data_IF_111041311158
#
_entry.id   IF_111041311158
#
_cell.length_a   1.000
_cell.length_b   1.000
_cell.length_c   1.000
_cell.angle_alpha   90.00
_cell.angle_beta   90.00
_cell.angle_gamma   90.00
#
_symmetry.space_group_name_H-M   'P 1'
#
loop_
_entity.id
_entity.type
_entity.pdbx_description
1 polymer ?
#
# COMPACT_ATOMS: atom_id res chain seq x y z
N UNK A 1 -34.70 16.34 -38.61
CA UNK A 1 -32.69 16.77 -38.32
C UNK A 1 -32.21 17.25 -37.20
N UNK A 2 -33.03 18.45 -37.40
CA UNK A 2 -32.65 19.47 -36.07
C UNK A 2 -33.11 18.17 -34.84
N UNK A 3 -34.26 18.16 -34.77
CA UNK A 3 -34.36 17.70 -33.76
C UNK A 3 -33.76 16.14 -32.43
N UNK A 4 -33.06 15.73 -34.07
CA UNK A 4 -31.66 14.83 -33.64
C UNK A 4 -30.84 15.11 -33.71
N UNK A 5 -30.52 16.28 -33.85
CA UNK A 5 -29.13 16.88 -33.45
C UNK A 5 -28.91 17.59 -32.22
N UNK A 6 -30.45 18.31 -31.94
CA UNK A 6 -30.69 18.42 -30.96
C UNK A 6 -30.34 17.11 -29.49
N UNK A 7 -30.96 16.60 -29.90
CA UNK A 7 -31.12 15.28 -28.78
C UNK A 7 -29.55 14.77 -28.76
N UNK A 8 -28.54 14.62 -29.86
CA UNK A 8 -27.35 14.38 -30.40
C UNK A 8 -26.11 15.20 -28.93
N UNK A 9 -26.63 16.67 -29.21
CA UNK A 9 -26.14 17.60 -28.71
C UNK A 9 -26.52 17.59 -26.89
N UNK A 10 -27.91 17.20 -26.72
CA UNK A 10 -28.42 16.95 -25.06
C UNK A 10 -27.86 15.60 -24.54
N UNK A 11 -27.82 14.40 -25.66
CA UNK A 11 -26.53 13.30 -25.09
C UNK A 11 -24.98 13.74 -24.61
N UNK A 12 -24.55 14.82 -25.46
CA UNK A 12 -22.99 15.32 -25.27
C UNK A 12 -22.92 15.48 -23.72
N UNK A 13 -21.63 14.75 -23.10
CA UNK A 13 -21.20 14.82 -21.89
C UNK A 13 -21.24 16.75 -21.32
N UNK A 14 -20.94 16.93 -22.28
CA UNK A 14 -20.79 19.00 -22.20
C UNK A 14 -21.87 19.33 -21.51
N UNK A 15 -23.71 18.96 -21.63
CA UNK A 15 -24.65 19.52 -21.00
C UNK A 15 -24.53 19.03 -19.46
N UNK A 16 -24.53 18.11 -19.09
CA UNK A 16 -24.35 17.41 -17.94
C UNK A 16 -22.81 17.77 -16.80
N UNK A 17 -22.11 19.02 -17.40
CA UNK A 17 -20.73 19.33 -17.14
C UNK A 17 -20.76 19.88 -15.51
N UNK A 18 -20.37 19.68 -14.56
CA UNK A 18 -20.40 20.43 -13.26
C UNK A 18 -19.16 21.37 -12.98
N UNK A 19 -18.82 22.14 -12.86
CA UNK A 19 -17.56 22.70 -12.21
C UNK A 19 -16.71 21.69 -11.42
N UNK A 20 -17.09 20.84 -10.80
CA UNK A 20 -16.49 20.11 -9.97
C UNK A 20 -15.89 18.84 -10.41
N UNK A 21 -16.44 18.52 -11.76
CA UNK A 21 -15.94 16.91 -12.71
C UNK A 21 -14.43 18.02 -13.04
N UNK A 22 -14.74 19.40 -13.63
CA UNK A 22 -13.06 19.95 -13.76
C UNK A 22 -12.49 20.08 -13.21
N UNK A 23 -12.58 19.90 -11.76
CA UNK A 23 -11.36 19.92 -10.38
C UNK A 23 -11.29 18.80 -10.98
N UNK A 24 -12.03 17.79 -10.55
CA UNK A 24 -11.77 16.47 -10.46
C UNK A 24 -10.75 15.63 -11.76
N UNK A 25 -11.03 16.31 -13.03
CA UNK A 25 -9.91 16.27 -13.87
C UNK A 25 -8.53 16.72 -13.97
N UNK A 26 -8.24 17.83 -13.60
CA UNK A 26 -7.53 18.46 -13.45
C UNK A 26 -6.32 18.00 -12.19
N UNK A 27 -7.54 17.10 -11.43
CA UNK A 27 -6.57 16.48 -10.90
C UNK A 27 -6.05 15.11 -11.24
N UNK A 28 -7.09 14.41 -11.80
CA UNK A 28 -6.77 13.32 -12.63
C UNK A 28 -5.28 13.53 -13.71
N UNK A 29 -5.33 14.65 -14.13
CA UNK A 29 -4.43 14.91 -15.26
C UNK A 29 -3.05 14.86 -14.37
N UNK A 30 -3.03 15.53 -13.09
CA UNK A 30 -1.74 15.77 -12.08
C UNK A 30 -1.44 14.41 -11.88
N UNK A 31 -2.29 13.45 -11.18
CA UNK A 31 -1.83 12.10 -10.95
C UNK A 31 -1.00 11.49 -12.38
N UNK A 32 -1.90 11.34 -13.54
CA UNK A 32 -1.79 11.00 -14.42
C UNK A 32 -0.16 11.85 -14.91
N UNK A 33 0.38 12.53 -14.73
CA UNK A 33 1.36 13.74 -15.14
C UNK A 33 2.72 12.88 -14.14
N UNK A 34 2.51 12.68 -13.14
CA UNK A 34 3.14 11.97 -11.58
C UNK A 34 3.51 10.66 -12.38
N UNK A 35 2.32 9.85 -12.54
CA UNK A 35 2.64 8.52 -12.98
C UNK A 35 3.66 8.36 -14.24
N UNK A 36 3.57 9.25 -15.10
CA UNK A 36 3.79 9.69 -17.06
C UNK A 36 5.70 9.64 -16.85
N UNK A 37 5.32 10.92 -16.46
CA UNK A 37 6.74 12.46 -16.26
C UNK A 37 7.35 12.21 -14.58
N UNK A 38 7.15 11.74 -14.07
CA UNK A 38 7.76 11.73 -12.78
C UNK A 38 8.17 10.55 -12.25
N UNK A 39 7.47 8.99 -12.98
CA UNK A 39 7.45 8.02 -13.13
C UNK A 39 7.37 7.01 -11.61
N UNK A 40 6.34 7.87 -10.80
CA UNK A 40 6.12 7.70 -9.59
C UNK A 40 4.75 6.64 -9.38
N UNK A 41 5.41 5.32 -9.17
CA UNK A 41 4.48 4.31 -8.57
C UNK A 41 3.68 3.71 -10.11
N UNK A 42 4.19 4.15 -11.06
CA UNK A 42 3.27 4.13 -12.48
C UNK A 42 2.56 3.27 -12.52
N UNK A 43 2.69 1.92 -12.25
CA UNK A 43 2.30 0.84 -12.38
C UNK A 43 0.71 0.50 -11.40
N UNK A 44 0.54 1.37 -10.84
CA UNK A 44 -0.67 2.16 -10.27
C UNK A 44 -1.51 3.15 -10.11
N UNK A 45 -0.12 4.11 -9.98
CA UNK A 45 -0.90 5.86 -10.22
C UNK A 45 -1.56 5.89 -11.66
N UNK A 46 -1.45 5.36 -12.57
CA UNK A 46 -1.68 5.18 -14.39
C UNK A 46 -3.15 4.75 -14.16
N UNK A 47 -3.80 3.60 -14.01
CA UNK A 47 -4.82 2.80 -13.96
C UNK A 47 -5.58 3.91 -12.82
N UNK A 48 -5.16 4.40 -11.70
CA UNK A 48 -6.44 5.05 -11.08
C UNK A 48 -6.03 6.15 -11.70
N UNK A 49 -5.60 7.51 -12.31
CA UNK A 49 -5.29 8.30 -12.72
C UNK A 49 -6.36 8.19 -14.16
N UNK A 50 -6.42 7.06 -14.68
CA UNK A 50 -7.44 7.00 -15.70
C UNK A 50 -8.85 6.62 -15.56
N UNK A 51 -8.68 5.76 -14.22
CA UNK A 51 -9.96 5.31 -13.76
C UNK A 51 -11.03 7.00 -13.26
N UNK A 52 -9.82 7.73 -12.38
CA UNK A 52 -10.78 8.78 -11.92
C UNK A 52 -11.04 9.89 -12.91
N UNK A 53 -10.22 9.61 -13.59
CA UNK A 53 -10.71 10.97 -15.57
C UNK A 53 -11.59 10.35 -16.22
N UNK A 54 -11.83 9.15 -16.35
CA UNK A 54 -12.83 8.40 -16.93
C UNK A 54 -14.57 8.70 -16.03
N UNK A 55 -14.18 8.08 -14.64
CA UNK A 55 -15.56 8.54 -14.26
C UNK A 55 -16.15 9.78 -13.41
N UNK A 56 -14.97 11.32 -13.98
CA UNK A 56 -15.63 12.73 -13.68
C UNK A 56 -16.04 13.11 -14.80
N UNK A 57 -16.11 12.00 -15.86
CA UNK A 57 -16.48 12.48 -17.24
C UNK A 57 -18.07 12.10 -17.48
N UNK A 58 -18.92 13.20 -17.94
CA UNK A 58 -20.32 13.18 -18.07
C UNK A 58 -21.34 11.68 -19.01
N UNK A 59 -22.24 11.02 -18.41
CA UNK A 59 -22.92 10.25 -18.92
C UNK A 59 -21.58 8.94 -19.54
N UNK A 60 -21.06 8.94 -18.63
CA UNK A 60 -20.09 7.24 -18.98
C UNK A 60 -21.19 6.11 -18.52
N UNK A 61 -21.91 6.40 -17.87
CA UNK A 61 -23.01 4.57 -17.29
C UNK A 61 -21.62 3.63 -16.69
N UNK A 62 -20.58 3.81 -16.70
CA UNK A 62 -19.41 2.57 -17.07
C UNK A 62 -19.48 1.81 -15.49
N UNK A 63 -20.21 2.80 -14.50
CA UNK A 63 -19.82 2.80 -12.61
C UNK A 63 -21.33 2.84 -12.54
N UNK A 64 -22.05 2.30 -13.06
CA UNK A 64 -23.60 2.25 -13.00
C UNK A 64 -23.82 1.10 -12.57
N UNK A 65 -24.85 0.41 -11.50
CA UNK A 65 -24.86 -0.57 -10.83
C UNK A 65 -26.24 -1.11 -12.08
N UNK A 66 -26.08 -2.57 -12.33
CA UNK A 66 -27.54 -3.30 -13.00
C UNK A 66 -29.17 -2.47 -12.27
N UNK A 67 -29.84 -2.08 -13.32
CA UNK A 67 -31.13 -1.00 -12.88
C UNK A 67 -31.93 -1.79 -13.95
N UNK A 68 -33.73 -1.74 -13.60
CA UNK A 68 -34.35 -1.80 -14.75
C UNK A 68 -34.22 -2.72 -15.68
N UNK A 69 -33.56 -4.25 -15.50
CA UNK A 69 -33.65 -5.31 -16.32
C UNK A 69 -32.30 -4.66 -17.31
N UNK A 70 -31.46 -3.83 -16.81
CA UNK A 70 -30.36 -3.32 -17.62
C UNK A 70 -28.78 -3.60 -17.42
N UNK A 71 -27.67 -4.12 -17.83
CA UNK A 71 -26.60 -4.43 -16.80
C UNK A 71 -25.90 -3.50 -16.47
N UNK A 72 -25.13 -3.80 -15.73
CA UNK A 72 -24.43 -2.71 -15.10
C UNK A 72 -23.31 -2.17 -16.00
N UNK A 73 -22.60 -0.91 -15.15
CA UNK A 73 -21.13 -0.99 -16.34
C UNK A 73 -20.17 -1.61 -16.04
N UNK A 74 -19.28 -2.03 -17.03
CA UNK A 74 -18.03 -2.75 -16.38
C UNK A 74 -17.71 -2.47 -14.93
N UNK A 75 -16.84 -1.14 -15.36
CA UNK A 75 -16.31 -0.87 -13.87
C UNK A 75 -16.72 -1.10 -12.57
N UNK A 76 -18.40 -1.16 -12.68
CA UNK A 76 -19.01 -1.37 -11.54
C UNK A 76 -18.79 -2.99 -11.00
N UNK A 77 -19.19 -3.84 -12.19
CA UNK A 77 -18.56 -5.13 -12.08
C UNK A 77 -17.28 -5.44 -11.54
N UNK A 78 -16.35 -4.92 -12.28
CA UNK A 78 -14.63 -5.37 -11.94
C UNK A 78 -14.69 -4.74 -10.20
N UNK A 79 -15.76 -3.64 -10.01
CA UNK A 79 -15.16 -2.94 -8.89
C UNK A 79 -15.93 -3.85 -7.45
N UNK A 80 -16.70 -5.13 -8.05
CA UNK A 80 -16.79 -6.16 -7.06
C UNK A 80 -15.30 -6.72 -6.56
N UNK A 81 -14.41 -7.22 -7.65
CA UNK A 81 -13.31 -7.73 -6.89
C UNK A 81 -12.50 -6.83 -5.56
N UNK A 82 -12.57 -5.23 -5.54
CA UNK A 82 -12.50 -4.67 -4.65
C UNK A 82 -13.41 -4.73 -3.29
N UNK A 83 -14.67 -4.24 -3.66
CA UNK A 83 -15.90 -4.29 -2.36
C UNK A 83 -15.96 -5.67 -2.02
N UNK A 84 -16.03 -7.25 -2.43
CA UNK A 84 -16.03 -8.24 -1.72
C UNK A 84 -14.07 -8.24 -1.41
N UNK A 85 -13.51 -7.60 -1.78
CA UNK A 85 -12.57 -7.71 -0.76
C UNK A 85 -11.52 -9.11 -1.76
N UNK A 86 -11.41 -9.19 -2.94
CA UNK A 86 -10.90 -10.51 -3.77
C UNK A 86 -9.85 -10.02 -4.05
N UNK A 87 -9.85 -8.90 -4.53
CA UNK A 87 -8.19 -8.23 -5.03
C UNK A 87 -6.70 -8.34 -4.50
N UNK A 88 -7.57 -7.61 -2.78
CA UNK A 88 -6.19 -7.42 -1.76
C UNK A 88 -5.76 -8.63 -1.70
N UNK A 89 -6.12 -10.03 -1.64
CA UNK A 89 -5.55 -10.96 -0.98
C UNK A 89 -4.85 -11.64 -2.53
N UNK A 90 -5.34 -11.10 -3.89
CA UNK A 90 -4.62 -12.01 -4.75
C UNK A 90 -3.41 -10.88 -5.16
N UNK A 91 -3.45 -9.48 -4.78
CA UNK A 91 -2.34 -9.00 -4.98
C UNK A 91 -1.51 -9.25 -3.98
N UNK A 92 -1.68 -10.03 -3.21
CA UNK A 92 -0.71 -10.32 -1.76
C UNK A 92 0.00 -11.42 -2.62
N UNK A 93 -0.77 -12.32 -3.04
CA UNK A 93 -0.13 -13.32 -3.58
C UNK A 93 1.09 -13.08 -4.57
N UNK A 94 0.75 -12.36 -5.45
CA UNK A 94 2.28 -11.96 -6.32
C UNK A 94 2.99 -11.00 -5.69
N UNK A 95 3.01 -10.08 -4.80
CA UNK A 95 3.63 -9.52 -3.43
C UNK A 95 4.26 -10.77 -3.21
N UNK A 96 4.20 -11.96 -2.55
CA UNK A 96 4.80 -12.97 -1.91
C UNK A 96 5.47 -13.60 -2.75
N UNK A 97 5.04 -14.16 -4.45
CA UNK A 97 5.86 -14.28 -5.08
C UNK A 97 7.23 -13.69 -5.89
N UNK A 98 7.01 -11.99 -5.55
CA UNK A 98 7.96 -11.31 -6.14
C UNK A 98 9.28 -11.48 -4.80
N UNK A 99 8.70 -11.24 -3.65
CA UNK A 99 9.61 -10.81 -2.43
C UNK A 99 10.76 -12.23 -2.11
N UNK A 100 11.60 -11.69 -1.92
CA UNK A 100 13.00 -12.58 -1.21
C UNK A 100 12.97 -12.47 0.10
N UNK A 101 12.23 -13.31 0.87
CA UNK A 101 12.14 -13.06 2.30
C UNK A 101 13.26 -13.81 2.78
N UNK A 102 14.72 -14.01 2.45
CA UNK A 102 16.11 -14.15 2.79
C UNK A 102 17.03 -13.49 3.77
N UNK A 103 16.81 -12.07 3.33
CA UNK A 103 16.74 -11.18 4.40
C UNK A 103 15.91 -11.37 5.53
N UNK A 104 14.93 -11.60 5.85
CA UNK A 104 14.39 -11.25 6.88
C UNK A 104 14.61 -12.65 7.79
N UNK A 105 15.06 -13.84 6.61
CA UNK A 105 15.02 -15.29 7.72
C UNK A 105 16.72 -15.33 8.44
N UNK A 106 17.56 -14.15 7.72
CA UNK A 106 19.24 -14.15 7.63
C UNK A 106 19.13 -13.47 9.29
N UNK A 107 18.14 -12.65 9.27
CA UNK A 107 18.10 -11.48 10.85
C UNK A 107 17.08 -11.24 11.11
N UNK A 108 17.00 -12.49 12.11
CA UNK A 108 15.09 -12.05 12.37
C UNK A 108 14.52 -11.08 13.31
N UNK A 109 15.75 -10.72 14.18
CA UNK A 109 15.93 -9.37 15.23
C UNK A 109 15.27 -8.31 14.55
N UNK A 110 15.31 -8.25 12.98
CA UNK A 110 14.47 -7.24 11.94
C UNK A 110 12.78 -6.93 11.92
N UNK A 111 12.34 -8.05 12.63
CA UNK A 111 10.92 -8.06 12.61
C UNK A 111 10.72 -7.43 13.47
N UNK A 112 11.04 -6.82 14.60
CA UNK A 112 10.64 -5.89 15.64
C UNK A 112 10.62 -4.36 14.83
N UNK A 113 11.59 -4.39 13.74
CA UNK A 113 11.62 -2.88 13.14
C UNK A 113 10.16 -3.16 12.25
N UNK A 114 9.81 -3.65 11.75
CA UNK A 114 8.59 -4.16 11.01
C UNK A 114 7.55 -3.51 11.90
N UNK A 115 7.69 -3.98 12.86
CA UNK A 115 6.45 -3.95 14.42
C UNK A 115 6.32 -2.55 14.97
N UNK A 116 7.85 -1.90 14.90
CA UNK A 116 8.03 -0.51 15.47
C UNK A 116 7.29 0.59 14.55
N UNK A 117 7.16 0.09 12.73
CA UNK A 117 7.17 0.67 11.93
C UNK A 117 5.26 0.63 11.87
N UNK A 118 4.57 0.06 12.23
CA UNK A 118 3.04 0.09 12.74
C UNK A 118 2.72 1.06 13.62
N UNK A 119 3.70 1.80 14.29
CA UNK A 119 3.16 2.64 15.10
C UNK A 119 2.42 4.13 14.53
N UNK A 120 2.90 4.07 13.60
CA UNK A 120 1.66 5.51 12.81
C UNK A 120 0.60 4.95 12.29
N UNK A 121 0.29 3.61 12.27
CA UNK A 121 -0.99 2.91 12.12
C UNK A 121 -1.78 3.45 13.30
N UNK A 122 -1.43 3.07 14.70
CA UNK A 122 -1.83 3.60 15.67
C UNK A 122 -2.12 4.86 16.35
N UNK A 123 -1.01 5.89 15.67
CA UNK A 123 -1.18 7.38 16.05
C UNK A 123 -2.01 7.94 15.32
N UNK A 124 -2.09 7.32 14.02
CA UNK A 124 -3.08 7.76 12.76
C UNK A 124 -4.68 7.87 13.52
N UNK A 125 -4.99 6.42 14.02
CA UNK A 125 -5.81 5.66 14.26
C UNK A 125 -6.73 6.95 15.50
N UNK A 126 -5.62 7.23 16.57
CA UNK A 126 -5.60 8.11 17.19
C UNK A 126 -6.38 9.29 17.15
N UNK A 127 -5.50 9.89 15.78
CA UNK A 127 -5.79 11.30 15.39
C UNK A 127 -6.68 11.31 14.41
N UNK A 128 -7.40 10.18 14.00
CA UNK A 128 -8.91 10.39 13.37
C UNK A 128 -10.03 10.37 14.50
N UNK A 129 -9.79 9.45 15.72
CA UNK A 129 -10.76 9.68 16.73
C UNK A 129 -10.84 10.81 17.46
N UNK A 130 -9.76 11.84 17.33
CA UNK A 130 -9.73 13.19 18.32
C UNK A 130 -10.62 14.03 16.93
N UNK A 131 -10.45 13.95 15.91
CA UNK A 131 -11.03 14.53 14.98
C UNK A 131 -12.53 14.10 14.51
N UNK A 132 -13.05 13.27 15.44
CA UNK A 132 -14.89 13.05 15.60
C UNK A 132 -14.96 11.87 14.21
N UNK A 133 -13.96 11.03 13.89
CA UNK A 133 -14.25 9.83 13.17
C UNK A 133 -15.18 8.85 13.87
N UNK A 134 -15.25 8.03 13.41
CA UNK A 134 -16.06 7.22 14.11
C UNK A 134 -14.77 5.86 14.22
N UNK A 135 -14.89 5.06 15.57
CA UNK A 135 -13.85 3.93 15.53
C UNK A 135 -13.27 3.09 14.04
N UNK A 136 -14.24 2.66 13.30
CA UNK A 136 -14.95 1.88 11.91
C UNK A 136 -13.86 2.55 10.77
N UNK A 137 -14.13 4.51 11.05
CA UNK A 137 -13.22 4.66 9.88
C UNK A 137 -12.41 5.11 10.59
N UNK A 138 -11.91 5.56 11.17
CA UNK A 138 -10.65 5.27 12.33
C UNK A 138 -9.48 4.78 12.26
N UNK A 139 -9.90 3.40 11.94
CA UNK A 139 -8.91 2.09 11.97
C UNK A 139 -8.62 2.06 10.10
N UNK A 140 -10.12 2.53 9.58
CA UNK A 140 -9.60 2.59 8.18
C UNK A 140 -8.76 4.17 7.30
N UNK A 141 -8.68 4.92 8.16
CA UNK A 141 -7.99 6.01 8.21
C UNK A 141 -6.51 5.56 8.43
N UNK A 142 -6.36 4.98 10.12
CA UNK A 142 -5.43 4.31 10.53
C UNK A 142 -3.93 3.35 9.76
N UNK A 143 -4.83 2.69 8.64
CA UNK A 143 -4.25 1.56 8.53
C UNK A 143 -2.92 1.92 6.99
N UNK A 144 -3.87 3.25 6.58
CA UNK A 144 -3.14 4.38 5.65
C UNK A 144 -1.47 4.43 6.19
N UNK A 145 -1.17 4.46 7.64
CA UNK A 145 -0.09 4.08 7.92
C UNK A 145 0.75 2.69 8.04
N UNK A 146 0.26 2.38 7.64
CA UNK A 146 0.80 0.29 7.41
C UNK A 146 1.79 0.69 5.77
N UNK A 147 1.40 1.68 4.80
CA UNK A 147 1.84 1.70 3.88
C UNK A 147 1.93 0.83 2.48
N UNK A 148 0.79 -0.29 3.13
CA UNK A 148 0.28 -1.15 2.50
C UNK A 148 -1.08 -1.10 1.84
N UNK A 149 -1.20 -1.04 0.63
CA UNK A 149 -2.63 -0.02 -0.24
C UNK A 149 -3.35 -1.35 -0.20
N UNK A 150 -3.21 -2.61 -0.58
CA UNK A 150 -4.27 -4.10 -0.54
C UNK A 150 -4.31 -4.12 0.90
N UNK A 151 -3.92 -4.07 1.54
CA UNK A 151 -4.17 -4.10 3.34
C UNK A 151 -5.25 -3.18 3.73
N UNK A 152 -5.35 -2.08 3.34
CA UNK A 152 -5.90 -0.39 3.22
C UNK A 152 -7.00 -0.93 2.73
N UNK A 153 -6.93 -1.23 1.89
CA UNK A 153 -8.65 -1.59 0.37
C UNK A 153 -9.14 -2.71 1.54
N UNK A 154 -8.56 -3.70 1.54
CA UNK A 154 -8.93 -4.78 2.47
C UNK A 154 -9.57 -4.71 3.59
N UNK A 155 -9.14 -4.00 4.45
CA UNK A 155 -9.81 -3.51 5.94
C UNK A 155 -10.60 -2.32 5.56
N UNK A 156 -10.46 -1.63 4.85
CA UNK A 156 -11.61 -0.29 4.82
C UNK A 156 -12.64 -1.16 3.73
N UNK A 157 -12.85 -2.07 3.27
CA UNK A 157 -14.49 -2.08 2.33
C UNK A 157 -14.94 -2.97 3.62
N UNK A 158 -14.22 -3.46 4.56
CA UNK A 158 -15.26 -3.98 5.56
C UNK A 158 -15.71 -3.50 6.44
N UNK A 159 -14.83 -2.05 6.91
CA UNK A 159 -14.99 -1.57 8.07
C UNK A 159 -15.69 0.09 7.97
N UNK A 160 -15.01 0.59 6.34
CA UNK A 160 -15.87 1.69 6.10
C UNK A 160 -15.96 2.28 4.72
N UNK A 161 -16.59 1.55 4.02
CA UNK A 161 -17.04 1.53 2.61
C UNK A 161 -17.13 2.44 1.93
N UNK A 162 -17.47 3.81 2.48
CA UNK A 162 -17.63 4.97 2.29
C UNK A 162 -16.52 5.89 2.33
N UNK A 163 -15.55 5.19 2.49
CA UNK A 163 -14.01 5.93 2.62
C UNK A 163 -13.37 5.35 1.96
N UNK A 164 -12.97 3.92 1.45
CA UNK A 164 -12.48 3.33 0.57
C UNK A 164 -11.73 4.20 -0.34
N UNK A 165 -12.52 5.21 -1.62
CA UNK A 165 -11.91 5.76 -2.74
C UNK A 165 -11.26 6.88 -2.09
N UNK A 166 -11.41 7.25 -0.70
CA UNK A 166 -10.28 8.47 -0.15
C UNK A 166 -9.16 7.70 0.48
N UNK A 167 -9.35 6.86 1.07
CA UNK A 167 -7.93 6.19 2.10
C UNK A 167 -7.09 5.28 0.76
N UNK A 168 -7.59 4.71 -0.32
CA UNK A 168 -7.31 4.23 -1.47
C UNK A 168 -6.77 4.70 -2.09
N UNK A 169 -6.58 5.95 -2.47
CA UNK A 169 -6.30 7.19 -3.12
C UNK A 169 -4.73 7.94 -2.32
N UNK A 170 -5.03 7.93 -0.63
CA UNK A 170 -4.32 8.48 0.18
C UNK A 170 -2.88 7.72 0.44
N UNK A 171 -3.20 6.13 0.50
CA UNK A 171 -2.33 5.46 0.74
C UNK A 171 -1.47 4.87 -0.27
N UNK A 172 -1.93 4.95 -2.06
CA UNK A 172 -0.99 5.33 -2.95
C UNK A 172 -0.60 5.96 -3.25
N UNK A 173 -1.11 7.18 -3.38
CA UNK A 173 -0.34 8.36 -3.27
C UNK A 173 0.59 8.83 -2.19
N UNK A 174 0.76 8.62 -1.02
CA UNK A 174 1.75 8.32 -0.07
C UNK A 174 2.86 7.68 -0.56
N UNK A 175 2.44 6.12 -0.77
CA UNK A 175 3.40 5.87 -1.37
C UNK A 175 4.24 5.44 -2.22
N UNK A 176 4.06 6.43 -3.20
CA UNK A 176 4.95 6.84 -4.19
C UNK A 176 5.16 8.07 -3.24
N UNK A 177 4.99 8.81 -2.62
CA UNK A 177 5.90 10.13 -2.02
C UNK A 177 7.10 9.42 -0.90
N UNK A 178 7.07 8.47 -0.34
CA UNK A 178 7.81 7.81 0.37
C UNK A 178 9.46 8.38 0.28
N UNK A 179 10.21 8.26 -1.29
CA UNK A 179 11.31 8.86 -1.55
C UNK A 179 11.75 10.62 -0.88
N UNK A 180 10.22 11.33 -0.80
CA UNK A 180 10.04 12.70 -0.47
C UNK A 180 9.91 12.71 1.00
N UNK A 181 9.10 12.33 1.76
CA UNK A 181 8.44 12.05 3.15
C UNK A 181 10.02 11.16 4.07
N UNK A 182 10.24 10.15 3.56
CA UNK A 182 11.53 9.80 4.44
C UNK A 182 12.90 10.14 4.53
N UNK A 183 13.19 10.75 3.63
CA UNK A 183 14.88 11.38 3.72
C UNK A 183 14.92 12.04 4.72
N UNK A 184 14.12 13.61 5.01
CA UNK A 184 14.01 14.13 5.65
C UNK A 184 13.88 13.58 6.93
N UNK A 185 12.97 13.27 7.41
CA UNK A 185 12.89 11.86 9.20
C UNK A 185 14.19 11.65 9.49
N UNK A 186 14.69 10.86 8.17
CA UNK A 186 15.69 9.59 8.66
C UNK A 186 17.04 10.66 8.79
N UNK A 187 17.22 12.14 8.08
CA UNK A 187 18.30 13.01 8.61
C UNK A 187 17.70 13.56 9.92
N UNK A 188 17.03 14.06 10.34
CA UNK A 188 16.34 14.46 11.55
C UNK A 188 16.73 13.47 12.34
N UNK A 189 16.41 12.08 12.44
CA UNK A 189 16.68 11.33 13.67
C UNK A 189 17.67 10.51 14.01
N UNK A 190 18.62 10.79 12.75
CA UNK A 190 20.01 10.04 12.90
C UNK A 190 21.26 10.66 12.79
N UNK A 191 22.28 10.43 13.26
CA UNK A 191 23.28 11.28 13.53
C UNK A 191 23.95 10.56 12.12
N UNK A 192 25.27 11.36 11.93
CA UNK A 192 25.77 11.00 10.49
C UNK A 192 26.77 9.86 10.80
N UNK A 193 27.50 9.72 11.83
CA UNK A 193 27.96 8.49 12.65
C UNK A 193 27.49 7.22 12.91
N UNK A 194 25.55 7.51 13.02
CA UNK A 194 24.96 6.47 12.83
C UNK A 194 24.47 5.51 11.71
N UNK A 195 24.40 6.93 10.34
CA UNK A 195 24.54 6.39 9.01
C UNK A 195 25.93 6.07 8.77
N UNK A 196 26.75 5.76 8.75
CA UNK A 196 28.05 5.31 8.19
C UNK A 196 28.50 4.03 8.92
N UNK A 197 27.10 3.38 9.67
CA UNK A 197 27.76 2.22 10.18
C UNK A 197 27.11 1.15 9.28
N UNK A 198 28.08 0.19 8.91
CA UNK A 198 28.23 -0.71 8.00
C UNK A 198 27.88 -1.78 8.40
N UNK A 199 27.04 -2.39 8.25
CA UNK A 199 26.37 -4.28 8.90
C UNK A 199 27.35 -5.21 8.25
N UNK A 200 27.32 -6.08 8.93
CA UNK A 200 27.66 -7.48 8.87
C UNK A 200 27.00 -8.02 7.72
N UNK A 201 27.83 -8.78 7.13
CA UNK A 201 27.14 -9.73 5.53
C UNK A 201 26.23 -10.61 6.88
N UNK A 202 24.93 -11.11 5.88
CA UNK A 202 23.90 -11.72 6.38
C UNK A 202 24.41 -13.36 6.41
N UNK A 203 24.08 -14.38 7.41
CA UNK A 203 23.90 -15.47 6.88
C UNK A 203 23.33 -15.84 5.68
N UNK A 204 23.91 -17.31 5.39
CA UNK A 204 23.15 -18.20 4.56
C UNK A 204 22.00 -18.48 4.90
N UNK A 205 21.43 -18.51 3.95
CA UNK A 205 19.93 -19.39 4.52
C UNK A 205 19.29 -20.34 3.71
N UNK A 206 19.23 -21.56 4.15
CA UNK A 206 18.89 -22.70 3.34
C UNK A 206 17.85 -22.93 2.89
N UNK A 207 17.62 -23.62 2.31
CA UNK A 207 15.99 -23.98 1.23
C UNK A 207 15.41 -24.30 2.14
N UNK A 208 15.78 -25.51 2.90
CA UNK A 208 14.82 -25.79 4.45
C UNK A 208 14.29 -24.76 4.83
N UNK A 209 15.22 -23.67 5.41
CA UNK A 209 14.69 -22.63 5.84
C UNK A 209 13.15 -21.67 5.41
N UNK A 210 14.07 -21.45 3.96
CA UNK A 210 13.34 -20.68 3.14
C UNK A 210 11.91 -21.11 2.72
N UNK A 211 11.57 -22.86 2.50
CA UNK A 211 10.60 -23.39 2.74
C UNK A 211 9.88 -23.19 4.10
N UNK A 212 9.86 -23.74 4.69
CA UNK A 212 9.45 -24.20 6.00
C UNK A 212 9.06 -22.69 6.41
N UNK A 213 9.73 -21.43 6.55
CA UNK A 213 9.34 -19.86 6.62
C UNK A 213 7.58 -19.58 6.35
N UNK A 214 7.33 -20.07 5.50
CA UNK A 214 6.21 -19.08 4.38
C UNK A 214 5.01 -20.35 5.27
N UNK A 215 5.27 -21.32 5.67
CA UNK A 215 4.46 -22.46 6.25
C UNK A 215 4.23 -22.37 7.91
N UNK A 216 5.31 -21.92 8.37
CA UNK A 216 5.08 -21.50 9.94
C UNK A 216 4.77 -20.65 9.98
N UNK A 217 4.98 -19.39 9.48
CA UNK A 217 4.57 -17.72 9.31
C UNK A 217 2.86 -17.94 8.53
N UNK A 218 2.21 -19.08 8.16
CA UNK A 218 1.23 -19.12 8.06
C UNK A 218 0.47 -19.66 8.89
N UNK A 219 0.91 -20.47 9.64
CA UNK A 219 0.09 -21.64 11.04
C UNK A 219 0.39 -20.42 12.04
N UNK A 220 1.33 -19.80 12.50
CA UNK A 220 1.55 -18.83 14.00
C UNK A 220 0.42 -17.79 13.35
N UNK A 221 0.53 -16.88 12.13
CA UNK A 221 -0.14 -16.07 11.64
C UNK A 221 -2.04 -16.11 12.40
N UNK A 222 -1.98 -17.21 11.48
CA UNK A 222 -3.37 -17.57 11.21
C UNK A 222 -4.04 -18.32 12.53
N UNK A 223 -3.52 -18.56 13.29
CA UNK A 223 -4.09 -19.40 14.72
C UNK A 223 -4.09 -18.05 15.45
N UNK A 224 -2.96 -17.09 15.40
CA UNK A 224 -3.04 -15.77 16.29
C UNK A 224 -4.08 -15.13 15.90
N UNK A 225 -4.29 -14.55 14.67
CA UNK A 225 -4.94 -13.67 14.23
C UNK A 225 -5.74 -13.86 13.20
N UNK A 226 -7.11 -14.83 12.91
CA UNK A 226 -8.09 -15.84 11.61
C UNK A 226 -8.26 -14.62 10.96
N UNK A 227 -8.65 -13.67 11.38
CA UNK A 227 -9.69 -12.25 10.41
C UNK A 227 -8.05 -11.86 9.55
N UNK A 228 -6.88 -12.24 9.66
CA UNK A 228 -5.82 -11.28 8.40
C UNK A 228 -5.49 -13.04 7.53
N UNK A 229 -6.32 -13.84 7.67
CA UNK A 229 -6.06 -15.27 7.13
C UNK A 229 -5.87 -15.18 5.40
N UNK A 230 -6.92 -14.01 5.17
CA UNK A 230 -6.69 -14.51 3.38
C UNK A 230 -5.54 -13.37 3.01
N UNK A 231 -5.10 -12.31 3.84
CA UNK A 231 -4.17 -11.59 3.45
C UNK A 231 -2.63 -12.80 3.58
N UNK A 232 -2.42 -12.80 4.69
CA UNK A 232 -1.35 -13.86 5.25
C UNK A 232 -1.43 -15.10 4.29
N UNK A 233 -2.17 -15.63 4.00
CA UNK A 233 -2.28 -16.96 3.88
C UNK A 233 -2.03 -16.71 1.80
N UNK A 234 -2.30 -15.70 1.41
CA UNK A 234 -1.97 -15.48 -0.03
C UNK A 234 -0.70 -14.67 -0.12
N UNK A 235 -0.19 -14.55 0.62
CA UNK A 235 1.08 -13.75 0.59
C UNK A 235 2.56 -14.87 0.74
N UNK A 236 2.08 -15.60 1.70
CA UNK A 236 3.01 -16.88 2.66
C UNK A 236 2.92 -17.99 0.86
N UNK A 237 1.30 -18.24 -0.01
CA UNK A 237 1.46 -19.25 -0.70
C UNK A 237 2.09 -18.59 -1.32
N UNK A 238 2.37 -17.57 -1.74
CA UNK A 238 3.47 -16.84 -3.34
C UNK A 238 4.68 -16.96 -2.88
N UNK A 239 4.62 -17.03 -1.42
CA UNK A 239 6.25 -17.10 -1.17
C UNK A 239 6.50 -18.74 -1.44
N UNK A 240 6.16 -19.17 -0.92
CA UNK A 240 6.00 -21.17 -0.82
C UNK A 240 5.97 -21.05 -2.53
N UNK A 241 5.59 -20.99 -3.35
CA UNK A 241 5.23 -21.27 -4.58
C UNK A 241 6.76 -20.71 -5.44
N UNK A 242 7.33 -19.76 -4.87
CA UNK A 242 8.50 -19.19 -5.35
C UNK A 242 9.85 -20.08 -4.59
N UNK A 243 10.09 -20.22 -3.18
CA UNK A 243 11.12 -20.52 -2.38
C UNK A 243 11.02 -22.43 -2.97
N UNK A 244 9.57 -23.27 -3.56
CA UNK A 244 9.41 -24.59 -3.26
C UNK A 244 10.26 -24.92 -5.35
N UNK A 245 10.36 -23.99 -5.85
CA UNK A 245 11.02 -24.61 -7.11
C UNK A 245 10.78 -25.87 -8.15
N UNK A 246 9.34 -26.07 -7.46
CA UNK A 246 9.04 -27.52 -8.73
C UNK A 246 7.54 -26.89 -9.03
N UNK A 247 6.97 -25.89 -9.17
CA UNK A 247 5.51 -24.88 -9.69
C UNK A 247 6.41 -23.72 -9.92
N UNK A 248 7.86 -23.90 -11.20
CA UNK A 248 8.02 -22.93 -11.89
C UNK A 248 7.11 -21.53 -12.49
N UNK A 249 5.92 -22.55 -13.32
CA UNK A 249 5.07 -21.95 -13.64
C UNK A 249 3.71 -21.13 -13.52
N UNK A 250 3.47 -21.81 -12.15
CA UNK A 250 2.61 -20.96 -11.07
C UNK A 250 3.49 -19.57 -10.39
N UNK A 251 4.77 -19.74 -10.12
CA UNK A 251 5.35 -18.60 -9.77
C UNK A 251 5.44 -17.68 -10.52
N UNK A 252 5.71 -17.91 -11.94
CA UNK A 252 5.84 -16.58 -13.02
C UNK A 252 4.65 -16.11 -13.13
N UNK A 253 3.53 -16.98 -13.39
CA UNK A 253 2.18 -16.88 -13.69
C UNK A 253 2.03 -15.59 -12.26
N UNK A 254 2.33 -16.25 -11.38
CA UNK A 254 1.75 -14.97 -9.84
C UNK A 254 2.51 -13.67 -9.76
N UNK A 255 3.46 -13.74 -10.38
CA UNK A 255 4.91 -12.72 -10.16
C UNK A 255 4.72 -11.95 -11.39
N UNK A 256 4.13 -11.84 -12.84
CA UNK A 256 3.71 -11.33 -13.58
C UNK A 256 2.58 -11.39 -14.13
N UNK A 257 1.87 -11.96 -14.39
CA UNK A 257 0.90 -12.10 -16.06
C UNK A 257 -0.74 -11.33 -14.58
N UNK A 258 -0.84 -12.80 -13.97
CA UNK A 258 -1.40 -12.09 -12.34
C UNK A 258 -1.87 -11.01 -12.13
N UNK A 259 -0.83 -10.96 -11.58
CA UNK A 259 -0.82 -9.75 -10.35
C UNK A 259 -0.67 -8.33 -11.25
N UNK A 260 -0.09 -8.38 -12.57
CA UNK A 260 -0.40 -6.96 -13.42
C UNK A 260 -2.20 -7.18 -13.98
N UNK A 261 -2.56 -8.03 -14.29
CA UNK A 261 -4.55 -8.10 -14.81
C UNK A 261 -5.25 -7.84 -13.19
N UNK A 262 -4.44 -8.23 -12.04
CA UNK A 262 -5.16 -7.59 -10.83
C UNK A 262 -4.78 -5.87 -10.77
N UNK A 263 -3.73 -5.65 -10.86
CA UNK A 263 -3.19 -4.16 -10.86
C UNK A 263 -4.32 -3.42 -11.43
N UNK A 264 -4.38 -3.77 -13.04
CA UNK A 264 -5.40 -2.65 -13.98
C UNK A 264 -6.40 -2.79 -13.31
N UNK A 265 -7.19 -4.41 -12.98
CA UNK A 265 -8.46 -3.91 -12.50
C UNK A 265 -8.81 -3.51 -11.08
N UNK A 266 -8.02 -3.52 -10.13
CA UNK A 266 -8.01 -2.80 -9.07
C UNK A 266 -8.14 -1.30 -9.16
N UNK A 267 -6.95 -1.03 -9.83
CA UNK A 267 -6.41 0.68 -9.98
C UNK A 267 -7.18 1.06 -11.01
N UNK A 268 -8.00 0.73 -12.23
CA UNK A 268 -9.00 1.49 -12.50
C UNK A 268 -10.47 1.64 -12.13
N UNK A 269 -10.62 0.68 -11.26
CA UNK A 269 -12.14 0.62 -10.66
C UNK A 269 -11.65 1.68 -9.19
N UNK A 270 -10.29 1.67 -8.72
CA UNK A 270 -10.38 2.44 -7.16
C UNK A 270 -10.26 3.71 -7.52
N UNK A 271 -9.37 3.88 -8.31
CA UNK A 271 -9.91 5.62 -9.29
C UNK A 271 -11.20 6.03 -9.60
N UNK A 272 -12.19 4.94 -10.14
CA UNK A 272 -12.97 5.49 -10.54
C UNK A 272 -14.37 5.64 -9.58
N UNK A 273 -13.84 5.27 -7.66
CA UNK A 273 -14.62 5.96 -7.05
C UNK A 273 -14.47 7.06 -6.60
N UNK A 274 -13.26 7.85 -7.39
CA UNK A 274 -12.88 9.16 -6.59
C UNK A 274 -13.37 10.06 -7.54
N UNK A 275 -15.14 10.23 -7.41
CA UNK A 275 -15.87 10.90 -8.00
C UNK A 275 -16.10 12.46 -7.18
N UNK A 276 -16.51 13.39 -7.92
CA UNK A 276 -16.33 14.32 -7.33
C UNK A 276 -16.73 15.00 -6.13
N UNK A 277 -18.57 14.68 -6.42
CA UNK A 277 -19.29 14.96 -5.07
C UNK A 277 -18.61 14.02 -3.54
N UNK A 278 -17.92 12.50 -3.67
CA UNK A 278 -17.42 12.22 -2.96
C UNK A 278 -15.85 12.48 -2.71
N UNK A 279 -15.26 12.85 -3.44
CA UNK A 279 -13.89 13.19 -3.19
C UNK A 279 -13.61 14.83 -2.34
N UNK A 280 -14.31 15.67 -2.99
CA UNK A 280 -13.80 16.83 -3.20
C UNK A 280 -14.88 17.53 -1.49
N UNK A 281 -14.22 16.81 -0.97
CA UNK A 281 -15.00 16.99 0.57
C UNK A 281 -13.50 17.14 2.05
N UNK A 282 -14.21 17.86 2.69
CA UNK A 282 -13.25 18.16 4.02
C UNK A 282 -12.76 17.00 4.61
N UNK A 283 -13.59 15.82 4.58
CA UNK A 283 -13.26 14.69 5.34
C UNK A 283 -12.06 13.87 4.27
N UNK A 284 -12.34 14.26 3.17
CA UNK A 284 -11.21 13.85 2.46
C UNK A 284 -9.57 14.33 2.27
N UNK A 285 -9.64 15.67 2.83
CA UNK A 285 -8.49 16.49 2.90
C UNK A 285 -8.00 15.85 4.46
N UNK A 286 -8.92 15.85 5.26
CA UNK A 286 -8.48 15.59 7.06
C UNK A 286 -7.59 13.77 6.32
N UNK A 287 -8.20 12.81 5.83
CA UNK A 287 -7.50 11.83 5.44
C UNK A 287 -6.62 12.01 4.77
N UNK A 288 -6.15 12.94 3.73
CA UNK A 288 -4.89 12.64 3.07
C UNK A 288 -3.86 13.44 4.14
N UNK A 289 -3.95 14.37 4.86
CA UNK A 289 -3.61 15.22 5.65
C UNK A 289 -3.11 13.88 6.91
N UNK A 290 -3.99 13.22 7.66
CA UNK A 290 -3.71 12.22 8.09
C UNK A 290 -2.68 10.52 8.06
N UNK A 291 -3.31 11.30 6.64
CA UNK A 291 -2.14 9.85 5.79
C UNK A 291 -0.43 10.42 5.96
N UNK A 292 -0.53 11.63 5.38
CA UNK A 292 0.83 12.03 5.70
C UNK A 292 2.11 12.02 7.20
N UNK A 293 0.98 12.26 8.09
CA UNK A 293 1.33 11.89 9.56
C UNK A 293 1.61 10.65 9.66
N UNK A 294 1.06 9.69 8.85
CA UNK A 294 0.64 8.18 9.52
C UNK A 294 2.32 7.59 8.74
N UNK A 295 2.53 7.96 7.87
CA UNK A 295 3.93 7.89 6.84
C UNK A 295 5.17 8.23 7.96
N UNK A 296 4.90 9.94 8.18
CA UNK A 296 5.55 10.01 9.05
C UNK A 296 6.33 9.49 10.53
N UNK A 297 4.95 9.14 11.42
CA UNK A 297 5.09 8.59 12.54
C UNK A 297 5.98 6.90 12.10
N UNK A 298 5.22 6.21 11.36
CA UNK A 298 5.59 5.11 10.90
C UNK A 298 6.94 4.93 10.64
N UNK A 299 7.89 5.89 9.73
CA UNK A 299 9.07 6.34 9.59
C UNK A 299 10.16 6.42 11.08
N UNK A 300 9.45 7.55 11.77
CA UNK A 300 9.80 7.72 12.76
C UNK A 300 10.17 6.49 13.83
N UNK A 301 8.65 5.99 13.66
CA UNK A 301 8.63 4.50 15.00
C UNK A 301 9.68 3.77 14.14
N UNK A 302 9.92 3.35 13.18
CA UNK A 302 10.83 2.43 12.94
C UNK A 302 12.71 2.58 12.96
N UNK A 303 13.05 3.94 12.86
CA UNK A 303 14.22 4.22 12.97
C UNK A 303 14.07 4.85 14.07
N UNK A 304 13.65 4.66 15.40
CA UNK A 304 13.55 4.96 16.82
C UNK A 304 13.74 3.74 17.46
N UNK A 305 13.27 2.46 16.64
CA UNK A 305 13.58 1.43 16.93
C UNK A 305 15.12 0.71 16.64
N UNK A 306 15.22 1.43 15.37
CA UNK A 306 16.61 1.18 14.62
C UNK A 306 17.75 1.61 15.36
N UNK A 307 17.24 2.52 16.27
CA UNK A 307 18.36 3.52 17.34
C UNK A 307 18.40 2.64 18.67
N UNK A 308 17.38 2.44 18.78
CA UNK A 308 17.39 1.43 20.45
C UNK A 308 18.18 0.20 19.87
N UNK A 309 17.91 -0.74 18.22
CA UNK A 309 19.03 -1.69 18.46
C UNK A 309 20.44 -1.36 18.36
N UNK A 310 20.88 -0.14 17.51
CA UNK A 310 21.99 -0.05 17.92
C UNK A 310 22.62 0.40 18.98
N UNK A 311 22.04 0.80 19.54
CA UNK A 311 22.68 1.22 21.26
C UNK A 311 23.12 -0.13 21.37
N UNK A 312 21.84 -0.56 22.08
CA UNK A 312 21.89 -2.37 22.64
C UNK A 312 22.84 -3.45 21.55
N UNK A 313 22.93 -3.01 20.65
CA UNK A 313 23.88 -4.16 19.89
C UNK A 313 25.47 -3.95 19.77
N UNK A 314 26.17 -2.96 20.19
CA UNK A 314 26.81 -1.73 20.41
C UNK A 314 27.74 -1.11 19.44
N UNK A 315 26.27 -0.57 18.71
CA UNK A 315 26.56 -0.23 17.41
C UNK A 315 26.72 -0.96 16.07
N UNK A 316 25.98 -1.79 15.59
CA UNK A 316 26.04 -3.19 15.11
C UNK A 316 25.19 -2.87 13.71
N UNK A 317 24.03 -2.23 14.32
CA UNK A 317 22.88 -2.05 13.14
C UNK A 317 22.12 -0.67 12.88
N UNK A 318 22.24 -0.78 11.78
CA UNK A 318 22.65 0.87 11.05
C UNK A 318 21.02 1.10 11.07
N UNK A 319 20.35 2.24 11.91
CA UNK A 319 19.38 2.81 12.26
C UNK A 319 18.24 3.43 10.96
N UNK A 320 18.94 3.31 9.52
CA UNK A 320 18.48 3.95 8.58
C UNK A 320 17.30 2.95 8.22
N UNK A 321 17.93 1.65 8.18
CA UNK A 321 16.97 0.28 8.01
C UNK A 321 15.92 -0.16 8.48
N UNK A 322 15.30 0.51 9.67
CA UNK A 322 14.46 0.85 10.28
C UNK A 322 13.38 1.72 10.17
N UNK A 323 13.75 2.50 9.08
CA UNK A 323 12.93 3.36 7.98
C UNK A 323 12.56 2.57 7.03
N UNK A 324 12.92 1.14 6.69
CA UNK A 324 12.78 0.22 5.42
C UNK A 324 11.71 -0.40 6.22
N UNK A 325 11.17 -0.46 7.10
CA UNK A 325 9.63 -0.96 8.56
C UNK A 325 8.61 -0.96 7.71
N UNK A 326 8.40 0.68 6.79
CA UNK A 326 7.26 0.72 6.22
C UNK A 326 6.74 0.17 5.02
N UNK A 327 6.29 -0.47 4.98
CA UNK A 327 5.77 -1.36 3.59
C UNK A 327 5.64 -1.68 2.28
N UNK A 328 6.30 -0.26 2.13
CA UNK A 328 6.45 -0.29 0.59
C UNK A 328 7.78 -0.85 -0.40
N UNK A 329 7.64 -2.15 -0.84
CA UNK A 329 8.14 -2.79 -1.14
C UNK A 329 8.53 -2.84 -2.46
N UNK A 330 9.21 -3.00 -2.95
CA UNK A 330 11.01 -2.23 -2.42
C UNK A 330 11.61 -0.91 -1.94
N UNK A 331 10.46 -0.23 -2.46
CA UNK A 331 10.79 1.33 -2.66
C UNK A 331 11.50 1.71 -1.58
N UNK A 332 10.82 1.58 -0.06
CA UNK A 332 11.12 2.20 1.30
C UNK A 332 12.78 1.82 1.53
N UNK A 333 13.32 0.09 1.22
CA UNK A 333 14.56 -0.22 1.29
C UNK A 333 15.71 0.65 0.45
N UNK A 334 14.69 0.64 -0.60
CA UNK A 334 16.16 1.28 -2.00
C UNK A 334 15.89 3.35 -1.07
N UNK A 335 15.05 3.59 -0.23
CA UNK A 335 15.40 5.00 0.13
C UNK A 335 16.02 4.33 0.77
N UNK A 336 16.60 3.56 1.85
CA UNK A 336 17.12 3.55 3.11
C UNK A 336 18.73 3.53 1.92
N UNK A 337 18.73 2.71 1.29
CA UNK A 337 20.03 2.51 0.83
C UNK A 337 20.31 3.86 0.24
N UNK A 338 19.80 4.73 -0.71
CA UNK A 338 19.92 5.79 -1.09
C UNK A 338 20.55 6.93 -0.03
N UNK A 339 19.91 6.68 1.33
CA UNK A 339 20.43 7.70 1.95
C UNK A 339 21.94 7.11 3.15
N UNK A 340 22.18 6.07 2.73
CA UNK A 340 23.10 5.09 3.76
C UNK A 340 24.22 5.38 3.03
N UNK A 341 24.19 5.50 1.47
CA UNK A 341 24.82 5.76 0.60
C UNK A 341 25.40 7.35 0.58
N UNK A 342 24.62 8.65 0.99
CA UNK A 342 24.98 9.83 0.51
C UNK A 342 25.72 9.82 1.88
N UNK A 343 25.64 8.78 3.07
CA UNK A 343 26.28 9.32 4.15
C UNK A 343 27.80 8.08 3.86
N UNK A 344 27.80 7.53 3.38
CA UNK A 344 29.13 6.82 2.99
C UNK A 344 28.70 5.52 1.76
N UNK A 345 29.41 5.84 1.04
CA UNK A 345 28.99 5.71 -0.83
C UNK A 345 29.88 3.91 -0.78
N UNK A 346 30.40 3.56 0.45
CA UNK A 346 30.68 1.79 0.33
C UNK A 346 29.56 1.15 1.42
N UNK A 347 28.54 1.52 1.65
CA UNK A 347 27.59 1.48 2.72
C UNK A 347 26.67 0.62 1.34
N UNK A 348 26.21 -0.57 1.52
CA UNK A 348 25.15 -0.94 0.94
C UNK A 348 24.43 -1.77 1.89
N UNK A 349 23.26 -0.97 2.27
CA UNK A 349 22.29 -1.29 3.39
C UNK A 349 21.01 -2.37 2.79
N UNK A 350 20.84 -2.08 1.31
CA UNK A 350 19.64 -2.64 0.88
C UNK A 350 18.93 -3.87 0.74
N UNK A 351 20.13 -4.69 1.05
CA UNK A 351 19.73 -6.15 1.65
C UNK A 351 19.50 -6.34 2.72
N UNK A 352 20.14 -5.76 3.44
CA UNK A 352 19.58 -5.30 5.23
C UNK A 352 18.56 -4.95 5.20
N UNK A 353 17.94 -3.75 4.52
CA UNK A 353 16.76 -3.05 4.79
C UNK A 353 15.58 -3.60 3.75
N UNK A 354 15.57 -4.64 3.25
CA UNK A 354 14.35 -5.56 2.74
C UNK A 354 13.79 -6.48 3.86
N UNK A 355 15.13 -6.96 4.96
CA UNK A 355 14.18 -7.83 6.30
C UNK A 355 13.22 -6.98 6.62
N UNK A 356 13.40 -5.81 7.25
CA UNK A 356 12.75 -4.40 7.88
C UNK A 356 11.06 -4.37 6.56
N UNK A 357 11.73 -4.41 5.96
CA UNK A 357 10.29 -3.70 4.90
C UNK A 357 9.19 -5.50 4.16
N UNK A 358 10.13 -6.09 4.29
CA UNK A 358 9.42 -7.23 4.33
C UNK A 358 8.05 -7.90 5.47
N UNK A 359 9.01 -7.64 6.42
CA UNK A 359 8.27 -7.64 8.44
C UNK A 359 7.14 -6.34 8.14
N UNK A 360 7.47 -5.53 7.66
CA UNK A 360 6.53 -4.40 7.75
C UNK A 360 5.19 -4.67 7.07
N UNK A 361 5.04 -6.00 5.80
CA UNK A 361 4.26 -6.24 5.10
C UNK A 361 3.68 -6.75 5.71
N UNK A 362 3.88 -8.09 6.62
CA UNK A 362 3.46 -9.11 7.77
C UNK A 362 2.44 -8.04 8.94
N UNK A 363 3.76 -7.13 9.54
CA UNK A 363 3.15 -6.44 10.59
C UNK A 363 1.74 -5.59 9.78
N UNK A 364 1.45 -4.79 9.13
CA UNK A 364 0.56 -4.75 8.13
C UNK A 364 -0.93 -5.42 8.16
N UNK A 365 -0.55 -6.30 7.27
CA UNK A 365 -1.69 -7.42 7.26
C UNK A 365 -2.06 -8.29 8.81
N UNK A 366 -1.11 -8.30 10.23
CA UNK A 366 -1.47 -8.11 11.43
C UNK A 366 -2.44 -7.48 12.12
N UNK A 367 -1.93 -6.26 11.51
CA UNK A 367 -2.42 -4.67 12.28
C UNK A 367 -3.89 -4.97 11.80
N UNK A 368 -4.19 -4.74 10.73
CA UNK A 368 -5.62 -5.06 9.93
C UNK A 368 -6.28 -6.04 10.52
N UNK A 369 -5.79 -7.12 10.91
CA UNK A 369 -6.46 -8.24 11.35
C UNK A 369 -7.18 -7.96 12.76
N UNK A 370 -5.78 -7.91 13.43
CA UNK A 370 -6.32 -6.85 15.14
C UNK A 370 -7.56 -5.54 15.02
N UNK A 371 -7.36 -4.86 13.98
CA UNK A 371 -8.46 -4.39 13.78
C UNK A 371 -9.49 -4.66 13.57
N UNK A 372 -9.85 -5.63 12.30
CA UNK A 372 -11.26 -6.28 12.10
C UNK A 372 -11.54 -7.24 12.71
N UNK A 373 -10.63 -7.72 14.07
CA UNK A 373 -11.28 -8.76 14.83
C UNK A 373 -11.79 -7.72 16.13
N UNK A 374 -11.19 -6.97 16.45
CA UNK A 374 -11.72 -5.65 17.34
C UNK A 374 -13.20 -4.80 16.89
N UNK A 375 -13.28 -4.38 15.39
CA UNK A 375 -14.52 -3.68 15.35
C UNK A 375 -15.02 -3.80 13.98
N UNK A 376 -14.68 -4.96 13.82
CA UNK A 376 -15.64 -6.02 12.10
C UNK A 376 -16.39 -6.68 12.78
#
# INVERSE_FOLDING_TARGET
MLDKIASLLATTGFTAFKWQNGVMIVIALIVLYLAIKKEYEPLLLMPIGFGMLISNLPITGIFDPPANGQPGGLFYYLYQGVKLGIYPPLIFLGVGALTDFGPLIANPITFLLGAAAQLGIFITFMGALLLGFTPAQAASIGIIGGADGPTAIYLTSRLAPELLSSVALAAYSYMALIPIIQPPIMKLLTTQKERETVMEQLREVSKTERILFPIIVTILCVLLVPSASALIACLMFGNLIREAGVVERLSKTAQNELINIITIFLGLTVGATAKAETFLTVKTLEIIVLGLIAFSFSTAGGILMGKLMYKLSGGKINPLIGSAGVSAVPMAARVSQKVGQEANPTNFLLMHAMGPNVAGVIGSAIAAGVLLTVLG
#
